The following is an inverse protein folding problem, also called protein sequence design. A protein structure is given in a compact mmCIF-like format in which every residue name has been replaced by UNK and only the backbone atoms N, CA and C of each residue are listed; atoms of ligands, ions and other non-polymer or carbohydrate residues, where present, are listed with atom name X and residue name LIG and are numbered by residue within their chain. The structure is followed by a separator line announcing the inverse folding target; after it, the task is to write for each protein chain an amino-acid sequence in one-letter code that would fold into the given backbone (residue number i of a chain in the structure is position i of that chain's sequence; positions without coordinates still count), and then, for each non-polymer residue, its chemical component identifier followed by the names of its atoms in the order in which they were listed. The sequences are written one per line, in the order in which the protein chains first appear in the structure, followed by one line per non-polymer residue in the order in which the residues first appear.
data_IF_242918839000
#
_entry.id   IF_242918839000
#
_cell.length_a   1.000
_cell.length_b   1.000
_cell.length_c   1.000
_cell.angle_alpha   90.00
_cell.angle_beta   90.00
_cell.angle_gamma   90.00
#
_symmetry.space_group_name_H-M   'P 1'
#
loop_
_entity.id
_entity.type
_entity.pdbx_description
1 polymer ?
#
# COMPACT_ATOMS: atom_id res chain seq x y z
N UNK A 1 2.36 14.89 4.12
CA UNK A 1 2.05 14.73 5.75
C UNK A 1 0.89 13.66 5.34
N UNK A 2 0.49 12.65 6.09
CA UNK A 2 -0.71 11.84 5.71
C UNK A 2 -1.35 12.30 6.40
N UNK A 3 -2.37 12.60 5.85
CA UNK A 3 -3.89 13.16 6.72
C UNK A 3 -3.84 11.81 7.71
N UNK A 4 -4.56 12.53 8.99
CA UNK A 4 -4.75 11.31 9.79
C UNK A 4 -6.18 11.10 9.96
N UNK A 5 -6.49 11.76 8.92
CA UNK A 5 -8.62 11.93 8.98
C UNK A 5 -8.85 10.98 7.51
N UNK A 6 -9.80 10.79 7.40
CA UNK A 6 -10.57 9.76 6.27
C UNK A 6 -11.03 10.65 4.93
N UNK A 7 -10.45 11.08 4.35
CA UNK A 7 -10.45 11.57 2.89
C UNK A 7 -12.30 11.87 2.78
N UNK A 8 -12.95 10.62 2.89
CA UNK A 8 -13.57 10.51 2.57
C UNK A 8 -15.03 11.16 2.92
N UNK A 9 -15.24 11.12 4.54
CA UNK A 9 -15.65 11.34 5.72
C UNK A 9 -15.33 12.29 6.97
N UNK A 10 -14.10 12.45 7.01
CA UNK A 10 -13.05 13.33 8.17
C UNK A 10 -13.36 12.01 9.25
N UNK A 11 -13.54 11.35 9.33
CA UNK A 11 -13.33 9.79 10.45
C UNK A 11 -12.19 9.45 10.72
N UNK A 12 -12.12 8.77 11.82
CA UNK A 12 -10.99 8.25 12.46
C UNK A 12 -9.95 7.09 11.41
N UNK A 13 -9.04 7.24 11.31
CA UNK A 13 -8.14 6.02 10.53
C UNK A 13 -7.08 5.40 11.52
N UNK A 14 -7.39 3.84 11.25
CA UNK A 14 -6.51 2.58 11.91
C UNK A 14 -5.74 1.96 10.37
N UNK A 15 -4.61 1.74 11.09
CA UNK A 15 -3.30 0.97 9.89
C UNK A 15 -3.51 -0.32 10.88
N UNK A 16 -3.20 -1.31 9.75
CA UNK A 16 -2.71 -2.75 10.20
C UNK A 16 -1.29 -3.14 10.56
N UNK A 17 -1.04 -4.05 10.54
CA UNK A 17 0.60 -4.29 10.12
C UNK A 17 0.86 -4.55 9.30
N UNK A 18 1.87 -4.15 8.83
CA UNK A 18 2.95 -4.56 7.37
C UNK A 18 2.57 -5.97 6.96
N UNK A 19 1.89 -5.88 5.78
CA UNK A 19 1.10 -7.24 5.21
C UNK A 19 2.19 -7.76 3.83
N UNK A 20 2.46 -9.01 4.08
CA UNK A 20 3.09 -9.24 2.85
C UNK A 20 2.55 -9.63 1.54
N UNK A 21 2.41 -9.27 0.57
CA UNK A 21 1.82 -8.90 -0.48
C UNK A 21 1.83 -10.45 -1.32
N UNK A 22 3.06 -11.10 -0.72
CA UNK A 22 3.21 -12.65 -1.55
C UNK A 22 2.57 -13.97 -0.24
N UNK A 23 1.09 -13.37 -0.27
CA UNK A 23 0.29 -14.13 -0.11
C UNK A 23 -0.18 -15.71 -1.07
N UNK A 24 -0.86 -16.58 -0.56
CA UNK A 24 -1.62 -17.50 -1.56
C UNK A 24 -2.12 -17.05 -2.86
N UNK A 25 -2.07 -16.31 -3.38
CA UNK A 25 -3.01 -15.71 -4.73
C UNK A 25 -2.92 -14.58 -5.41
N UNK A 26 -1.54 -13.32 -5.20
CA UNK A 26 -1.51 -12.29 -5.90
C UNK A 26 -0.66 -11.43 -5.72
N UNK A 27 -0.01 -11.21 -6.44
CA UNK A 27 1.39 -10.57 -6.45
C UNK A 27 0.99 -8.48 -6.23
N UNK A 28 0.69 -8.26 -4.85
CA UNK A 28 0.10 -7.13 -5.29
C UNK A 28 0.54 -5.61 -5.44
N UNK A 29 2.26 -6.06 -5.98
CA UNK A 29 3.32 -5.11 -5.40
C UNK A 29 4.18 -5.99 -6.91
N UNK A 30 3.63 -6.03 -8.04
CA UNK A 30 4.37 -6.77 -9.30
C UNK A 30 6.18 -5.78 -9.50
N UNK A 31 6.96 -6.61 -9.65
CA UNK A 31 8.51 -6.16 -9.62
C UNK A 31 8.88 -5.61 -8.62
N UNK A 32 7.94 -5.23 -7.57
CA UNK A 32 8.94 -4.34 -6.42
C UNK A 32 9.48 -5.13 -5.32
N UNK A 33 8.93 -6.24 -4.68
CA UNK A 33 9.65 -7.23 -4.36
C UNK A 33 11.00 -7.94 -4.58
N UNK A 34 11.75 -7.90 -3.77
CA UNK A 34 13.69 -8.48 -3.91
C UNK A 34 13.33 -9.75 -3.33
N UNK A 35 14.35 -11.21 -3.39
CA UNK A 35 14.64 -12.06 -2.87
C UNK A 35 15.00 -11.97 -1.37
N UNK A 36 15.84 -10.80 -0.42
CA UNK A 36 15.50 -10.73 0.75
C UNK A 36 15.31 -9.37 1.47
N UNK A 37 14.41 -8.86 -0.04
CA UNK A 37 13.64 -7.68 0.71
C UNK A 37 11.97 -7.25 0.19
N UNK A 38 11.11 -7.93 0.97
CA UNK A 38 9.75 -7.89 0.17
C UNK A 38 9.48 -6.10 0.44
N UNK A 39 8.86 -6.13 -0.71
CA UNK A 39 7.66 -5.21 -0.81
C UNK A 39 6.71 -5.16 -0.10
N UNK A 40 6.54 -4.37 1.24
CA UNK A 40 5.10 -4.18 2.06
C UNK A 40 4.00 -3.50 1.50
N UNK A 41 3.09 -4.03 2.18
CA UNK A 41 1.71 -3.10 2.49
C UNK A 41 1.19 -3.04 3.36
N UNK A 42 0.66 -1.69 4.03
CA UNK A 42 0.27 -1.07 5.08
C UNK A 42 -1.18 -1.21 4.59
N UNK A 43 -2.85 -1.29 5.33
CA UNK A 43 -3.66 -1.43 5.07
C UNK A 43 -4.30 -0.51 6.03
N UNK A 44 -5.01 0.72 5.73
CA UNK A 44 -5.70 1.51 6.70
C UNK A 44 -6.97 1.93 6.50
N UNK A 45 -8.00 1.51 6.95
CA UNK A 45 -9.69 1.54 7.24
C UNK A 45 -10.00 2.60 8.45
N UNK A 46 -10.69 3.52 8.14
CA UNK A 46 -11.79 3.76 8.46
C UNK A 46 -13.02 3.46 9.32
N UNK A 47 -12.95 3.84 10.31
CA UNK A 47 -14.03 3.37 11.32
C UNK A 47 -15.32 3.90 11.00
N UNK A 48 -15.66 4.92 10.91
CA UNK A 48 -17.17 5.23 10.17
C UNK A 48 -17.59 5.11 9.02
N UNK A 49 -16.75 5.20 7.40
CA UNK A 49 -17.13 4.83 6.50
C UNK A 49 -16.84 3.39 5.64
N UNK A 50 -15.79 2.96 6.45
CA UNK A 50 -15.25 2.03 6.38
C UNK A 50 -14.36 1.82 4.92
N UNK A 51 -14.37 3.00 4.55
CA UNK A 51 -12.82 3.39 3.33
C UNK A 51 -11.90 2.64 3.46
N UNK A 52 -11.20 1.74 3.00
CA UNK A 52 -9.99 1.08 2.78
C UNK A 52 -9.08 1.63 1.73
N UNK A 53 -7.76 1.59 2.20
CA UNK A 53 -6.75 2.44 1.46
C UNK A 53 -5.88 1.54 1.61
N UNK A 54 -4.56 1.35 0.68
CA UNK A 54 -3.52 0.07 0.48
C UNK A 54 -2.47 1.21 0.37
N UNK A 55 -1.31 1.37 1.10
CA UNK A 55 -0.23 1.96 0.81
C UNK A 55 1.29 0.65 0.63
N UNK A 56 1.76 1.67 -0.45
CA UNK A 56 2.95 0.83 -0.56
C UNK A 56 4.02 1.29 0.39
N UNK A 57 5.03 0.40 0.88
CA UNK A 57 5.84 0.98 2.09
C UNK A 57 7.28 1.82 1.12
N UNK A 58 7.79 2.25 1.94
CA UNK A 58 8.90 3.31 1.53
C UNK A 58 9.83 2.48 0.51
N UNK A 59 10.09 1.50 0.78
CA UNK A 59 10.92 0.54 0.09
C UNK A 59 10.25 0.21 -1.23
N UNK A 60 9.19 0.05 -1.34
CA UNK A 60 8.46 -0.29 -1.91
C UNK A 60 8.58 0.58 -3.49
N UNK A 61 8.01 2.05 -2.72
CA UNK A 61 8.07 3.19 -3.69
C UNK A 61 9.30 3.50 -4.58
N UNK A 62 10.01 3.56 -3.46
CA UNK A 62 11.82 3.58 -4.27
C UNK A 62 12.13 2.37 -5.36
N UNK A 63 11.27 1.47 -5.43
CA UNK A 63 11.24 0.59 -7.04
C UNK A 63 10.61 0.82 -7.92
N UNK A 64 9.48 1.61 -7.45
CA UNK A 64 8.22 2.28 -8.57
C UNK A 64 8.62 3.13 -9.95
N UNK A 65 9.86 4.01 -9.46
CA UNK A 65 10.34 4.62 -10.74
C UNK A 65 11.26 3.69 -11.62
N UNK A 66 11.13 3.39 -12.77
CA UNK A 66 11.78 2.70 -13.39
C UNK A 66 11.10 1.33 -13.25
N UNK A 67 10.09 0.92 -13.04
CA UNK A 67 9.91 -0.84 -12.67
C UNK A 67 8.88 -0.82 -13.93
N UNK A 68 9.42 -2.03 -14.70
CA UNK A 68 8.81 -2.31 -15.93
C UNK A 68 7.19 -2.74 -16.16
N UNK A 69 7.12 -3.43 -15.07
CA UNK A 69 5.93 -4.22 -14.34
C UNK A 69 4.69 -2.66 -14.17
N UNK A 70 4.91 -1.25 -14.46
CA UNK A 70 4.10 -0.74 -13.75
C UNK A 70 3.98 0.68 -14.93
N UNK A 71 3.42 1.37 -15.03
CA UNK A 71 3.26 2.60 -16.36
C UNK A 71 2.36 3.39 -15.09
N UNK A 72 3.20 4.90 -15.51
CA UNK A 72 2.45 5.83 -15.31
C UNK A 72 1.07 5.88 -15.68
N UNK A 73 -0.32 6.53 -15.18
CA UNK A 73 -1.59 6.49 -15.52
C UNK A 73 -1.30 8.46 -15.07
N UNK A 74 -1.53 9.29 -16.11
CA UNK A 74 -2.24 10.55 -16.24
C UNK A 74 -3.35 10.99 -16.23
#
# INVERSE_FOLDING_TARGET
MIEKTCTNCGGQLYESEPIDPRGDGFNLLPGLSKLFSPAQLTAVICSQCGLVSFFASATALQRLEGNYAWRKIE
#
